data_IF_078803869085
#
_entry.id   IF_078803869085
#
_cell.length_a   1.000
_cell.length_b   1.000
_cell.length_c   1.000
_cell.angle_alpha   90.00
_cell.angle_beta   90.00
_cell.angle_gamma   90.00
#
_symmetry.space_group_name_H-M   'P 1'
#
loop_
_entity.id
_entity.type
_entity.pdbx_description
1 polymer ?
#
# COMPACT_ATOMS: atom_id res chain seq x y z
N UNK A 1 -8.62 20.33 0.75
CA UNK A 1 -7.07 19.47 1.30
C UNK A 1 -7.96 18.06 1.71
N UNK A 2 -7.94 17.03 0.96
CA UNK A 2 -8.95 16.05 1.59
C UNK A 2 -7.96 15.14 2.92
N UNK A 3 -8.89 15.37 4.13
CA UNK A 3 -8.61 14.55 5.50
C UNK A 3 -8.35 13.15 5.23
N UNK A 4 -7.54 12.71 5.49
CA UNK A 4 -7.32 10.85 5.57
C UNK A 4 -8.11 10.68 6.63
N UNK A 5 -8.31 11.59 7.70
CA UNK A 5 -8.84 10.92 9.52
C UNK A 5 -10.40 10.87 8.73
N UNK A 6 -10.93 11.98 7.87
CA UNK A 6 -12.74 11.56 7.31
C UNK A 6 -12.77 10.19 6.46
N UNK A 7 -13.52 8.98 6.65
CA UNK A 7 -13.87 8.08 5.98
C UNK A 7 -13.76 8.07 4.55
N UNK A 8 -14.92 9.14 4.10
CA UNK A 8 -15.33 9.34 3.05
C UNK A 8 -14.00 10.52 2.33
N UNK A 9 -13.05 10.44 2.80
CA UNK A 9 -12.21 11.74 2.14
C UNK A 9 -10.92 10.54 1.55
N UNK A 10 -10.73 10.00 2.63
CA UNK A 10 -9.65 8.54 2.66
C UNK A 10 -10.18 7.40 1.38
N UNK A 11 -11.82 7.15 0.94
CA UNK A 11 -12.24 6.44 0.08
C UNK A 11 -11.66 6.86 -0.95
N UNK A 12 -12.25 8.25 -1.15
CA UNK A 12 -11.96 9.35 -2.48
C UNK A 12 -10.89 9.45 -3.10
N UNK A 13 -9.53 9.62 -1.97
CA UNK A 13 -8.22 9.79 -1.73
C UNK A 13 -7.75 8.32 -2.45
N UNK A 14 -8.11 6.82 -1.59
CA UNK A 14 -7.92 5.64 -2.09
C UNK A 14 -8.40 5.41 -3.75
N UNK A 15 -9.16 5.68 -3.92
CA UNK A 15 -10.08 5.26 -5.65
C UNK A 15 -9.62 6.27 -6.54
N UNK A 16 -9.11 7.20 -6.61
CA UNK A 16 -8.09 8.20 -7.15
C UNK A 16 -6.57 7.72 -7.32
N UNK A 17 -5.88 7.39 -6.13
CA UNK A 17 -4.48 6.98 -6.44
C UNK A 17 -4.57 5.97 -7.41
N UNK A 18 -5.61 4.74 -6.77
CA UNK A 18 -5.49 3.55 -7.29
C UNK A 18 -5.49 3.61 -8.94
N UNK A 19 -6.74 3.78 -9.15
CA UNK A 19 -7.16 4.62 -10.67
C UNK A 19 -6.28 5.03 -11.14
N UNK A 20 -5.02 6.12 -10.93
CA UNK A 20 -4.28 6.81 -11.81
C UNK A 20 -2.82 5.67 -11.54
N UNK A 21 -2.73 4.97 -10.58
CA UNK A 21 -1.22 3.97 -10.92
C UNK A 21 -1.95 2.56 -11.51
N UNK A 22 -3.12 1.98 -11.41
CA UNK A 22 -3.91 1.10 -12.42
C UNK A 22 -3.77 1.40 -14.37
N UNK A 23 -3.96 3.06 -13.94
CA UNK A 23 -4.81 3.42 -15.58
C UNK A 23 -6.18 2.82 -16.15
N UNK A 24 -6.86 2.61 -14.94
CA UNK A 24 -8.14 2.54 -14.91
C UNK A 24 -9.07 3.53 -15.24
N UNK A 25 -10.09 3.48 -15.28
CA UNK A 25 -11.41 4.15 -15.75
C UNK A 25 -12.15 4.48 -14.31
N UNK A 26 -12.22 5.52 -13.84
CA UNK A 26 -12.99 6.02 -12.66
C UNK A 26 -14.48 5.44 -12.57
N UNK A 27 -14.92 4.95 -13.73
CA UNK A 27 -15.99 4.41 -13.28
C UNK A 27 -16.01 3.21 -13.02
N UNK A 28 -14.82 2.09 -12.72
CA UNK A 28 -14.87 0.86 -12.64
C UNK A 28 -14.64 0.97 -10.98
N UNK A 29 -14.15 2.29 -10.38
CA UNK A 29 -13.62 2.30 -8.94
C UNK A 29 -15.01 3.11 -8.37
N UNK A 30 -15.72 3.53 -9.19
CA UNK A 30 -17.16 4.44 -8.42
C UNK A 30 -18.40 3.58 -9.37
N UNK A 31 -19.57 3.71 -8.34
CA UNK A 31 -20.50 3.41 -8.85
C UNK A 31 -21.48 4.62 -9.13
N UNK A 32 -22.34 4.38 -9.84
CA UNK A 32 -23.12 5.49 -10.11
C UNK A 32 -23.84 5.79 -9.58
N UNK A 33 -24.69 4.56 -8.64
CA UNK A 33 -26.03 4.55 -7.69
C UNK A 33 -25.72 3.08 -6.90
N UNK A 34 -26.20 3.79 -5.56
CA UNK A 34 -26.29 2.67 -4.48
C UNK A 34 -27.04 1.23 -4.89
N UNK A 35 -28.26 1.24 -6.03
CA UNK A 35 -28.73 0.37 -6.80
C UNK A 35 -27.83 -0.50 -7.85
N UNK A 36 -27.09 -0.25 -7.65
CA UNK A 36 -25.62 -1.02 -9.01
C UNK A 36 -24.68 -1.66 -8.13
N UNK A 37 -24.45 -1.53 -6.74
CA UNK A 37 -23.73 -2.10 -6.00
C UNK A 37 -24.49 -4.14 -5.65
N UNK A 38 -23.08 -4.61 -6.50
CA UNK A 38 -23.45 -6.09 -6.62
C UNK A 38 -22.51 -6.34 -5.49
N UNK A 39 -22.56 -7.94 -4.88
CA UNK A 39 -21.87 -7.93 -3.31
C UNK A 39 -21.21 -9.18 -4.02
N UNK A 40 -21.19 -9.86 -5.35
CA UNK A 40 -20.39 -10.96 -6.10
C UNK A 40 -19.11 -10.03 -6.89
N UNK A 41 -19.16 -8.67 -6.88
CA UNK A 41 -18.50 -8.20 -8.10
C UNK A 41 -17.45 -6.96 -6.78
N UNK A 42 -18.47 -6.38 -6.13
CA UNK A 42 -18.14 -4.80 -5.39
C UNK A 42 -17.39 -5.64 -3.54
N UNK A 43 -16.44 -4.87 -3.49
CA UNK A 43 -15.85 -5.18 -2.02
C UNK A 43 -16.80 -4.69 -0.99
N UNK A 44 -17.58 -5.56 -0.07
CA UNK A 44 -18.20 -4.71 1.19
C UNK A 44 -17.25 -4.88 2.37
N UNK A 45 -17.87 -4.08 3.75
CA UNK A 45 -16.76 -4.18 4.62
C UNK A 45 -16.66 -5.27 5.50
N UNK A 46 -17.04 -6.84 5.21
CA UNK A 46 -16.56 -7.85 5.69
C UNK A 46 -15.30 -8.35 4.54
N UNK A 47 -15.61 -8.06 3.37
CA UNK A 47 -13.97 -8.65 2.57
C UNK A 47 -12.79 -7.97 3.22
N UNK A 48 -12.84 -6.72 3.80
CA UNK A 48 -11.94 -5.84 4.43
C UNK A 48 -11.20 -6.01 5.00
N UNK A 49 -11.98 -7.30 6.71
CA UNK A 49 -11.65 -7.54 7.76
C UNK A 49 -10.40 -8.34 7.14
N UNK A 50 -9.25 -7.73 8.51
CA UNK A 50 -8.22 -8.60 8.39
C UNK A 50 -8.02 -10.51 8.09
N UNK A 51 -9.33 -10.60 8.69
CA UNK A 51 -9.28 -12.54 8.13
C UNK A 51 -9.16 -12.68 6.64
N UNK A 52 -10.43 -12.07 6.03
CA UNK A 52 -10.81 -12.34 5.07
C UNK A 52 -10.03 -11.64 3.55
N UNK A 53 -9.65 -10.72 4.41
CA UNK A 53 -8.13 -9.82 3.04
C UNK A 53 -7.01 -10.70 3.37
N UNK A 54 -6.69 -11.25 4.42
CA UNK A 54 -5.24 -11.96 4.70
C UNK A 54 -5.90 -13.67 3.93
N UNK A 55 -7.02 -14.19 3.89
CA UNK A 55 -7.47 -15.57 2.92
C UNK A 55 -7.34 -15.47 1.94
N UNK A 56 -8.04 -13.92 1.36
CA UNK A 56 -8.27 -14.10 -0.03
C UNK A 56 -6.25 -13.72 -0.72
N UNK A 57 -5.85 -12.97 -0.05
CA UNK A 57 -4.35 -12.84 -0.50
C UNK A 57 -3.72 -14.15 -0.74
N UNK A 58 -3.43 -15.04 0.35
CA UNK A 58 -2.57 -15.96 0.72
C UNK A 58 -3.78 -16.94 -0.73
N UNK A 59 -4.69 -16.99 -1.32
CA UNK A 59 -5.46 -18.21 -2.37
C UNK A 59 -4.55 -17.12 -3.52
N UNK A 60 -4.41 -16.16 -3.58
CA UNK A 60 -3.94 -15.11 -4.89
C UNK A 60 -2.66 -15.82 -5.15
N UNK A 61 -1.81 -15.58 -3.94
CA UNK A 61 -0.35 -16.04 -3.90
C UNK A 61 -0.25 -17.75 -3.91
N UNK A 62 -0.66 -18.05 -3.97
CA UNK A 62 -0.95 -19.84 -3.70
C UNK A 62 -1.26 -20.49 -5.26
N UNK A 63 -1.84 -19.63 -6.02
CA UNK A 63 -2.46 -19.35 -7.66
C UNK A 63 -1.48 -18.92 -8.42
N UNK A 64 -0.46 -17.89 -7.68
CA UNK A 64 0.92 -18.01 -8.32
C UNK A 64 2.32 -18.96 -7.65
N UNK A 65 2.14 -19.74 -7.24
CA UNK A 65 2.97 -20.37 -6.52
C UNK A 65 4.11 -19.44 -5.82
N UNK A 66 3.79 -18.42 -5.48
CA UNK A 66 4.44 -17.61 -4.63
C UNK A 66 4.08 -17.49 -2.88
N UNK A 67 5.37 -17.36 -1.57
CA UNK A 67 5.42 -17.66 -0.56
C UNK A 67 4.31 -16.74 0.21
N UNK A 68 3.20 -17.02 0.74
CA UNK A 68 2.32 -16.50 1.45
C UNK A 68 2.77 -15.26 2.03
N UNK A 69 2.24 -13.95 1.67
CA UNK A 69 2.97 -12.66 2.26
C UNK A 69 2.27 -12.59 3.71
N UNK A 70 2.93 -12.35 4.72
CA UNK A 70 2.39 -11.46 6.34
C UNK A 70 2.00 -10.29 5.95
N UNK A 71 0.95 -10.08 6.73
CA UNK A 71 0.24 -8.43 6.82
C UNK A 71 1.42 -7.74 6.96
N UNK A 72 2.52 -7.76 8.00
CA UNK A 72 3.82 -7.02 8.28
C UNK A 72 4.82 -6.65 7.25
N UNK A 73 4.63 -8.04 6.03
CA UNK A 73 5.65 -7.93 5.00
C UNK A 73 5.11 -7.08 4.09
N UNK A 74 3.89 -6.39 3.78
CA UNK A 74 3.34 -5.67 3.67
C UNK A 74 3.81 -4.14 2.95
N UNK A 75 3.94 -3.43 4.37
CA UNK A 75 3.88 -2.66 4.62
C UNK A 75 6.09 -2.00 4.93
N UNK A 76 6.60 -3.72 4.79
CA UNK A 76 8.20 -3.55 4.70
C UNK A 76 8.61 -3.04 3.26
N UNK A 77 7.58 -4.30 2.47
CA UNK A 77 8.22 -3.82 1.14
C UNK A 77 7.72 -2.82 0.55
N UNK A 78 7.05 -1.91 0.93
CA UNK A 78 6.40 -0.98 0.57
C UNK A 78 7.31 0.36 0.55
N UNK A 79 8.24 0.01 1.95
CA UNK A 79 9.22 1.05 2.39
C UNK A 79 10.21 0.69 1.41
N UNK A 80 10.63 -0.80 1.49
CA UNK A 80 11.91 -0.74 0.68
C UNK A 80 11.75 -0.13 -0.73
N UNK A 81 10.40 -0.73 -1.24
CA UNK A 81 10.73 -0.22 -2.72
C UNK A 81 10.41 1.31 -2.74
N UNK A 82 9.59 2.14 -2.13
CA UNK A 82 10.26 3.54 -1.66
C UNK A 82 11.22 4.37 -2.04
N UNK A 83 12.45 3.43 -1.01
CA UNK A 83 13.22 3.55 -0.52
C UNK A 83 14.71 3.39 -2.08
N UNK A 84 14.72 2.51 -2.82
CA UNK A 84 14.94 1.92 -3.76
C UNK A 84 14.70 2.73 -4.70
N UNK A 85 13.62 3.98 -4.88
CA UNK A 85 12.94 4.83 -5.67
C UNK A 85 13.76 6.50 -5.45
N UNK A 86 14.95 6.13 -4.12
CA UNK A 86 15.11 7.20 -3.90
C UNK A 86 14.87 8.04 -2.72
N UNK A 87 13.57 7.84 -2.43
CA UNK A 87 12.81 8.64 -1.25
C UNK A 87 13.30 8.71 -0.16
N UNK A 88 13.22 10.43 0.50
CA UNK A 88 14.00 10.30 1.77
C UNK A 88 13.64 9.71 2.88
N UNK A 89 14.56 9.43 3.79
CA UNK A 89 14.50 8.73 5.43
C UNK A 89 13.14 9.26 6.28
N UNK A 90 13.23 10.76 6.23
CA UNK A 90 12.23 11.29 7.18
C UNK A 90 11.24 11.48 6.27
N UNK A 91 10.74 11.61 4.91
CA UNK A 91 9.80 11.62 3.80
C UNK A 91 9.17 9.72 4.63
N UNK A 92 9.60 8.81 4.01
CA UNK A 92 9.41 7.49 4.49
C UNK A 92 8.75 7.29 6.02
N UNK A 93 9.77 7.41 7.07
CA UNK A 93 8.78 7.77 8.42
C UNK A 93 8.16 8.60 8.87
N UNK A 94 7.50 9.56 7.80
CA UNK A 94 6.31 10.17 8.25
C UNK A 94 5.58 9.07 7.11
N UNK A 95 5.36 8.95 6.13
CA UNK A 95 4.61 7.65 5.27
C UNK A 95 3.94 6.60 6.10
N UNK A 96 5.27 6.51 6.75
CA UNK A 96 5.02 4.78 7.12
C UNK A 96 4.42 5.27 9.28
N UNK A 97 4.06 6.49 9.37
CA UNK A 97 4.10 7.08 10.79
C UNK A 97 4.99 6.36 11.80
N UNK A 98 6.30 6.25 11.64
CA UNK A 98 7.19 5.97 12.66
C UNK A 98 7.34 6.63 13.64
N UNK A 99 6.83 6.42 14.86
CA UNK A 99 7.52 7.27 15.98
C UNK A 99 9.10 7.26 15.90
N UNK A 100 9.89 5.96 16.09
CA UNK A 100 11.03 5.91 15.92
C UNK A 100 12.03 5.67 14.90
N UNK A 101 13.30 5.14 14.80
CA UNK A 101 14.37 4.84 13.72
C UNK A 101 13.82 2.84 13.85
N UNK A 102 12.73 2.52 14.16
CA UNK A 102 12.22 1.15 14.05
C UNK A 102 12.21 0.49 12.38
N UNK A 103 11.78 1.34 11.58
CA UNK A 103 12.03 1.00 10.36
C UNK A 103 13.76 0.01 9.61
N UNK A 104 14.76 1.12 10.40
CA UNK A 104 15.92 0.72 10.06
C UNK A 104 16.39 -0.70 10.30
N UNK A 105 15.76 -1.42 11.31
CA UNK A 105 15.61 -2.82 11.37
C UNK A 105 14.78 -3.74 9.96
N UNK A 106 14.43 -3.31 9.29
CA UNK A 106 14.04 -4.09 8.14
C UNK A 106 14.20 -3.77 7.22
N UNK A 107 15.62 -3.19 7.40
CA UNK A 107 15.26 -2.78 5.36
C UNK A 107 17.02 -3.69 4.86
N UNK A 108 16.19 -4.49 3.79
CA UNK A 108 16.67 -5.49 2.97
C UNK A 108 17.76 -4.66 2.27
N UNK A 109 18.49 -5.40 2.11
CA UNK A 109 19.87 -4.94 0.62
C UNK A 109 19.91 -3.32 0.96
N UNK A 110 20.78 -3.40 2.28
CA UNK A 110 21.05 -1.92 2.78
C UNK A 110 22.57 -1.33 1.54
N UNK A 111 23.14 -1.69 1.48
CA UNK A 111 24.22 -1.29 0.46
C UNK A 111 23.68 -1.00 -0.35
N UNK A 112 22.42 -0.99 -1.13
CA UNK A 112 22.02 -0.61 -2.18
C UNK A 112 21.25 0.88 -2.05
N UNK A 113 20.35 0.58 -0.28
CA UNK A 113 19.21 1.70 -0.39
C UNK A 113 20.80 2.79 0.05
N UNK A 114 21.83 2.90 0.82
CA UNK A 114 22.87 3.63 1.60
C UNK A 114 23.76 4.27 0.62
N UNK A 115 23.88 3.55 -0.75
CA UNK A 115 25.24 3.88 -2.01
C UNK A 115 24.65 5.49 -2.30
N UNK A 116 23.89 5.90 -2.33
CA UNK A 116 23.06 7.02 -2.96
C UNK A 116 23.57 8.15 -2.01
N UNK A 117 23.37 7.79 -0.82
CA UNK A 117 23.20 8.92 0.47
C UNK A 117 25.24 9.14 1.05
N UNK A 118 26.01 8.15 0.43
CA UNK A 118 27.48 8.20 1.26
C UNK A 118 28.25 8.75 0.19
N UNK A 119 27.88 9.40 -1.23
CA UNK A 119 28.36 9.95 -2.26
C UNK A 119 27.81 11.59 -1.93
N UNK A 120 26.47 11.50 -1.40
CA UNK A 120 25.80 12.68 -1.25
C UNK A 120 26.97 14.11 -0.29
N UNK A 121 27.77 13.42 0.31
CA UNK A 121 28.85 14.51 0.81
C UNK A 121 30.15 13.80 1.12
N UNK A 122 30.72 14.70 -0.14
CA UNK A 122 32.38 14.76 0.14
C UNK A 122 32.76 14.68 1.05
#
# INVERSE_FOLDING_TARGET
MADLAVPLDAAVAACLTTTFYSGARLGEFTLTNLGCFDLLVHCKRSDVQKPAFLTRLHKAFKDTKMEPLQGHGIRIGATLEYLLRGIPFDVIKTIGRWKSNAFTLYLQKHAQILAPYMQANP
#
